data_IF_312310818845
#
_entry.id   IF_312310818845
#
_cell.length_a   1.000
_cell.length_b   1.000
_cell.length_c   1.000
_cell.angle_alpha   90.00
_cell.angle_beta   90.00
_cell.angle_gamma   90.00
#
_symmetry.space_group_name_H-M   'P 1'
#
loop_
_entity.id
_entity.type
_entity.pdbx_description
1 polymer ?
#
# COMPACT_ATOMS: atom_id res chain seq x y z
N UNK A 1 -9.07 -70.84 57.36
CA UNK A 1 -9.31 -70.67 55.55
C UNK A 1 -10.44 -69.36 55.44
N UNK A 2 -9.60 -68.65 54.71
CA UNK A 2 -10.39 -67.32 54.91
C UNK A 2 -10.70 -66.64 53.45
N UNK A 3 -11.95 -66.51 52.82
CA UNK A 3 -12.10 -66.21 51.59
C UNK A 3 -12.10 -64.40 51.34
N UNK A 4 -11.67 -64.58 49.93
CA UNK A 4 -11.04 -63.22 49.87
C UNK A 4 -12.53 -62.66 49.44
N UNK A 5 -13.04 -61.23 48.89
CA UNK A 5 -13.77 -60.32 48.61
C UNK A 5 -13.81 -60.15 46.92
N UNK A 6 -14.49 -60.64 45.80
CA UNK A 6 -14.25 -60.05 44.47
C UNK A 6 -14.44 -58.70 44.34
N UNK A 7 -13.52 -57.88 43.46
CA UNK A 7 -13.31 -56.94 43.54
C UNK A 7 -14.44 -56.43 42.34
N UNK A 8 -15.20 -55.39 42.64
CA UNK A 8 -16.11 -54.87 41.40
C UNK A 8 -15.69 -53.90 40.39
N UNK A 9 -15.72 -54.64 39.23
CA UNK A 9 -14.55 -53.29 38.54
C UNK A 9 -16.16 -52.75 37.67
N UNK A 10 -16.20 -51.30 37.80
CA UNK A 10 -17.04 -50.31 37.64
C UNK A 10 -16.48 -49.84 35.85
N UNK A 11 -17.70 -50.14 35.00
CA UNK A 11 -17.73 -49.23 33.57
C UNK A 11 -17.36 -48.05 33.26
N UNK A 12 -16.33 -47.65 32.40
CA UNK A 12 -15.68 -46.51 32.00
C UNK A 12 -16.51 -45.67 31.21
N UNK A 13 -16.80 -44.90 31.63
CA UNK A 13 -17.85 -43.82 30.72
C UNK A 13 -17.64 -43.91 29.17
N UNK A 14 -18.95 -44.00 28.55
CA UNK A 14 -18.42 -43.58 27.05
C UNK A 14 -18.17 -42.69 26.77
N UNK A 15 -17.11 -42.05 25.75
CA UNK A 15 -17.05 -40.91 25.61
C UNK A 15 -17.95 -40.94 24.12
N UNK A 16 -18.30 -39.30 24.43
CA UNK A 16 -19.57 -38.72 23.35
C UNK A 16 -18.73 -38.71 22.08
N UNK A 17 -19.28 -39.52 20.78
CA UNK A 17 -18.56 -38.67 19.56
C UNK A 17 -19.53 -38.41 19.26
N UNK A 18 -19.46 -36.22 19.17
CA UNK A 18 -19.95 -35.75 18.47
C UNK A 18 -20.02 -34.29 18.64
N UNK A 19 -18.70 -34.28 18.06
CA UNK A 19 -18.01 -32.59 17.54
C UNK A 19 -17.42 -33.22 16.06
N UNK A 20 -17.28 -33.90 15.77
CA UNK A 20 -16.60 -34.12 14.19
C UNK A 20 -17.06 -33.86 13.05
N UNK A 21 -18.24 -33.56 13.43
CA UNK A 21 -18.79 -33.11 11.44
C UNK A 21 -19.28 -31.52 11.62
N UNK A 22 -19.20 -31.08 13.01
CA UNK A 22 -19.19 -29.55 12.85
C UNK A 22 -17.83 -29.02 12.69
N UNK A 23 -16.97 -29.53 12.84
CA UNK A 23 -15.42 -29.06 12.24
C UNK A 23 -15.72 -29.07 10.95
N UNK A 24 -15.51 -30.39 10.39
CA UNK A 24 -15.42 -30.74 8.93
C UNK A 24 -16.13 -29.74 8.05
N UNK A 25 -17.56 -29.59 8.67
CA UNK A 25 -18.63 -28.44 8.02
C UNK A 25 -18.32 -26.73 8.25
N UNK A 26 -17.71 -26.68 9.01
CA UNK A 26 -17.20 -25.48 9.25
C UNK A 26 -15.57 -24.92 8.42
N UNK A 27 -14.76 -26.05 8.02
CA UNK A 27 -13.74 -26.36 7.15
C UNK A 27 -13.97 -25.98 5.63
N UNK A 28 -14.85 -26.87 5.48
CA UNK A 28 -15.54 -26.88 3.62
C UNK A 28 -16.36 -25.89 3.45
N UNK A 29 -17.06 -24.94 4.29
CA UNK A 29 -17.52 -23.39 4.21
C UNK A 29 -16.08 -22.71 4.08
N UNK A 30 -15.20 -22.43 4.20
CA UNK A 30 -14.03 -21.92 4.79
C UNK A 30 -13.56 -21.61 3.08
N UNK A 31 -13.17 -22.66 2.28
CA UNK A 31 -12.38 -22.97 1.72
C UNK A 31 -12.55 -22.10 0.21
N UNK A 32 -14.32 -22.01 0.32
CA UNK A 32 -14.83 -21.35 -1.15
C UNK A 32 -14.15 -19.69 -0.46
N UNK A 33 -14.85 -19.36 0.66
CA UNK A 33 -14.41 -18.18 0.79
C UNK A 33 -12.97 -17.50 0.84
N UNK A 34 -12.16 -18.08 1.07
CA UNK A 34 -10.77 -17.92 0.68
C UNK A 34 -10.90 -17.79 -0.90
N UNK A 35 -10.72 -18.59 -1.30
CA UNK A 35 -10.41 -18.71 -2.78
C UNK A 35 -11.17 -17.34 -3.59
N UNK A 36 -12.47 -17.03 -3.15
CA UNK A 36 -13.11 -15.62 -3.43
C UNK A 36 -12.51 -14.37 -2.94
N UNK A 37 -11.74 -14.09 -2.03
CA UNK A 37 -10.99 -13.20 -1.50
C UNK A 37 -9.69 -13.47 -2.36
N UNK A 38 -9.08 -14.49 -2.48
CA UNK A 38 -7.81 -14.22 -3.51
C UNK A 38 -8.32 -14.45 -4.60
N UNK A 39 -8.98 -14.19 -5.66
CA UNK A 39 -9.17 -13.80 -6.57
C UNK A 39 -9.77 -12.40 -6.64
N UNK A 40 -10.62 -11.71 -5.53
CA UNK A 40 -10.49 -10.40 -5.56
C UNK A 40 -9.54 -9.48 -5.39
N UNK A 41 -8.28 -10.04 -4.74
CA UNK A 41 -7.12 -9.80 -4.76
C UNK A 41 -6.42 -9.95 -5.77
N UNK A 42 -6.41 -10.96 -7.01
CA UNK A 42 -5.96 -10.63 -7.76
C UNK A 42 -6.51 -9.99 -8.66
N UNK A 43 -7.37 -9.67 -8.96
CA UNK A 43 -7.78 -8.83 -9.98
C UNK A 43 -7.54 -7.07 -9.61
N UNK A 44 -7.84 -7.22 -8.18
CA UNK A 44 -6.87 -5.44 -7.38
C UNK A 44 -5.99 -5.12 -8.27
N UNK A 45 -4.90 -6.48 -8.06
CA UNK A 45 -3.60 -6.52 -8.52
C UNK A 45 -3.17 -6.04 -9.60
N UNK A 46 -3.84 -7.00 -10.45
CA UNK A 46 -3.60 -6.44 -12.30
C UNK A 46 -4.61 -5.09 -12.45
N UNK A 47 -5.47 -4.98 -11.91
CA UNK A 47 -6.18 -3.22 -12.37
C UNK A 47 -5.06 -2.31 -11.65
N UNK A 48 -4.29 -2.35 -10.12
CA UNK A 48 -3.43 -1.58 -9.77
C UNK A 48 -2.20 -1.59 -10.65
N UNK A 49 -1.84 -2.73 -11.67
CA UNK A 49 -0.69 -2.83 -12.38
C UNK A 49 -0.81 -2.08 -13.48
N UNK A 50 -1.60 -2.08 -14.12
CA UNK A 50 -2.29 -1.34 -15.69
C UNK A 50 -2.57 0.29 -14.95
N UNK A 51 -2.92 0.19 -14.37
CA UNK A 51 -3.10 2.05 -13.74
C UNK A 51 -1.57 2.83 -13.40
N UNK A 52 -0.80 1.89 -12.69
CA UNK A 52 0.71 1.94 -12.35
C UNK A 52 1.20 2.21 -13.62
N UNK A 53 1.10 1.53 -14.89
CA UNK A 53 1.63 1.69 -15.97
C UNK A 53 1.60 2.87 -16.58
N UNK A 54 -0.36 3.07 -17.06
CA UNK A 54 -0.43 4.75 -17.29
C UNK A 54 -0.29 5.74 -16.91
N UNK A 55 0.42 5.65 -15.65
CA UNK A 55 0.87 6.74 -14.55
C UNK A 55 2.34 6.62 -14.52
N UNK A 56 3.17 6.09 -15.53
CA UNK A 56 4.55 5.59 -15.63
C UNK A 56 5.09 5.34 -14.66
N UNK A 57 4.76 4.58 -13.91
CA UNK A 57 4.84 3.36 -13.16
C UNK A 57 5.77 1.77 -13.89
N UNK A 58 6.36 0.97 -13.32
CA UNK A 58 6.43 0.20 -14.02
C UNK A 58 5.63 -0.74 -13.08
N UNK A 59 4.81 -1.73 -14.12
CA UNK A 59 4.14 -2.79 -13.87
C UNK A 59 4.62 -3.55 -12.46
N UNK A 60 5.25 -4.01 -12.38
CA UNK A 60 6.08 -4.88 -11.38
C UNK A 60 5.45 -4.29 -9.96
N UNK A 61 6.10 -2.78 -9.73
CA UNK A 61 6.58 -1.99 -8.71
C UNK A 61 4.47 -1.66 -8.29
N UNK A 62 4.16 -1.66 -9.06
CA UNK A 62 2.37 -1.33 -8.91
C UNK A 62 1.96 -2.39 -8.45
N UNK A 63 1.86 -3.82 -9.00
CA UNK A 63 1.82 -4.89 -8.76
C UNK A 63 2.42 -5.31 -7.12
N UNK A 64 3.48 -5.08 -6.88
CA UNK A 64 4.33 -5.95 -5.39
C UNK A 64 3.70 -4.90 -4.33
N UNK A 65 2.91 -3.13 -4.85
CA UNK A 65 2.88 -2.32 -4.58
C UNK A 65 1.76 -2.96 -3.68
N UNK A 66 0.42 -2.87 -4.71
CA UNK A 66 -0.94 -3.64 -4.54
C UNK A 66 -0.78 -4.60 -3.60
N UNK A 67 -0.02 -5.92 -4.18
CA UNK A 67 -0.25 -7.13 -3.43
C UNK A 67 0.22 -6.89 -1.78
N UNK A 68 1.23 -6.22 -1.78
CA UNK A 68 1.38 -5.80 0.00
C UNK A 68 0.35 -4.98 1.12
N UNK A 69 -0.12 -4.11 0.14
CA UNK A 69 -1.35 -3.43 0.36
C UNK A 69 -2.30 -4.10 0.41
N UNK A 70 -2.87 -4.87 -0.47
CA UNK A 70 -4.14 -6.04 -0.15
C UNK A 70 -4.04 -6.95 0.94
N UNK A 71 -2.99 -7.39 0.92
CA UNK A 71 -2.65 -8.59 1.91
C UNK A 71 -3.16 -8.08 3.21
N UNK A 72 -2.37 -6.70 3.84
CA UNK A 72 -3.00 -6.42 5.24
C UNK A 72 -1.70 -6.83 5.83
N UNK A 73 -0.93 -7.88 5.89
CA UNK A 73 -0.23 -7.82 6.75
C UNK A 73 1.30 -8.30 5.77
N UNK A 74 2.40 -7.93 6.85
CA UNK A 74 3.93 -8.35 6.70
C UNK A 74 4.10 -9.47 5.65
N UNK A 75 4.43 -9.55 3.94
CA UNK A 75 4.81 -10.60 3.80
C UNK A 75 6.47 -10.74 3.16
N UNK A 76 7.12 -11.90 3.21
CA UNK A 76 8.42 -12.03 3.30
C UNK A 76 8.53 -12.39 1.33
N UNK A 77 9.63 -11.93 0.80
CA UNK A 77 10.05 -11.57 -0.60
C UNK A 77 9.87 -13.16 -1.29
N UNK A 78 10.11 -14.42 -0.88
CA UNK A 78 9.31 -15.74 -1.33
C UNK A 78 7.95 -15.69 -1.44
N UNK A 79 7.00 -15.19 -1.19
CA UNK A 79 5.91 -15.42 -1.06
C UNK A 79 5.12 -14.55 -2.05
N UNK A 80 5.43 -13.17 -2.04
CA UNK A 80 5.34 -11.98 -3.06
C UNK A 80 6.17 -12.40 -4.90
N UNK A 81 7.13 -13.67 -4.74
CA UNK A 81 8.09 -13.59 -5.82
C UNK A 81 6.67 -15.09 -6.60
N UNK A 82 5.85 -15.82 -5.57
CA UNK A 82 5.16 -17.15 -5.68
C UNK A 82 4.01 -16.53 -6.52
N UNK A 83 3.21 -15.23 -5.02
CA UNK A 83 2.07 -15.05 -5.40
C UNK A 83 2.18 -14.36 -6.71
N UNK A 84 3.22 -13.37 -7.51
CA UNK A 84 2.93 -12.59 -8.65
C UNK A 84 3.75 -13.12 -9.41
N UNK A 85 4.76 -14.50 -9.87
CA UNK A 85 4.86 -14.99 -10.77
C UNK A 85 6.50 -14.33 -11.02
N UNK A 86 7.13 -13.78 -10.43
CA UNK A 86 8.02 -12.93 -10.76
C UNK A 86 9.58 -13.14 -10.05
N UNK A 87 10.68 -12.87 -10.70
CA UNK A 87 12.12 -13.43 -10.23
C UNK A 87 12.45 -12.55 -9.29
N UNK A 88 13.43 -13.37 -7.95
CA UNK A 88 13.56 -12.74 -7.07
C UNK A 88 14.78 -11.14 -7.40
N UNK A 89 15.37 -11.52 -8.71
CA UNK A 89 15.94 -9.65 -9.11
C UNK A 89 14.92 -8.88 -9.15
N UNK A 90 13.76 -8.82 -9.49
CA UNK A 90 12.25 -8.36 -9.48
C UNK A 90 11.91 -8.25 -8.54
N UNK A 91 12.18 -9.00 -7.78
CA UNK A 91 11.12 -8.10 -6.70
C UNK A 91 12.27 -7.20 -4.99
N UNK A 92 13.73 -7.86 -5.24
CA UNK A 92 14.46 -7.18 -4.49
C UNK A 92 14.48 -5.84 -5.32
N UNK A 93 14.78 -5.50 -6.49
CA UNK A 93 15.01 -4.29 -7.38
C UNK A 93 13.20 -3.38 -6.56
N UNK A 94 12.11 -3.84 -6.81
CA UNK A 94 10.88 -3.21 -6.50
C UNK A 94 10.51 -3.03 -4.95
N UNK A 95 11.29 -3.68 -4.29
CA UNK A 95 10.71 -3.70 -2.77
C UNK A 95 11.80 -2.35 -2.26
N UNK A 96 13.50 -2.32 -2.64
CA UNK A 96 14.24 -1.35 -2.66
C UNK A 96 13.28 -0.16 -3.45
N UNK A 97 12.94 0.02 -4.74
CA UNK A 97 12.75 1.55 -4.93
C UNK A 97 11.21 1.78 -4.03
N UNK A 98 10.50 0.51 -3.94
CA UNK A 98 9.17 0.81 -3.00
C UNK A 98 9.70 1.61 -1.35
N UNK A 99 10.46 1.21 -1.11
CA UNK A 99 11.32 1.55 0.29
C UNK A 99 11.79 3.20 0.06
N UNK A 100 12.17 3.27 -0.66
CA UNK A 100 12.69 4.57 -1.42
C UNK A 100 11.74 5.10 -1.84
N UNK A 101 10.43 5.02 -2.00
CA UNK A 101 9.39 6.43 -2.10
C UNK A 101 8.92 6.55 -0.98
N UNK A 102 9.00 5.62 0.43
CA UNK A 102 8.23 5.33 1.85
C UNK A 102 6.67 4.85 1.23
N UNK A 103 6.69 3.92 0.77
CA UNK A 103 5.59 3.02 0.23
C UNK A 103 5.28 1.76 1.22
N UNK A 104 6.66 0.95 1.03
CA UNK A 104 6.69 0.24 2.06
C UNK A 104 7.67 0.36 2.95
N UNK A 105 7.74 -0.37 4.01
CA UNK A 105 8.75 -1.24 5.35
C UNK A 105 9.08 -2.11 5.32
N UNK A 106 10.17 -2.01 5.68
CA UNK A 106 11.06 -3.70 6.33
C UNK A 106 10.57 -3.58 7.85
N UNK A 107 9.65 -5.05 8.10
CA UNK A 107 9.00 -4.60 9.52
C UNK A 107 9.55 -6.23 9.95
N UNK A 108 9.27 -6.80 11.21
CA UNK A 108 9.50 -7.73 11.65
C UNK A 108 8.33 -8.48 12.61
N UNK A 109 7.90 -9.52 11.72
CA UNK A 109 6.57 -9.86 12.88
C UNK A 109 6.38 -10.11 14.02
N UNK A 110 5.74 -9.49 15.10
CA UNK A 110 5.71 -9.51 16.24
C UNK A 110 5.44 -10.52 16.89
N UNK A 111 5.03 -11.94 16.54
CA UNK A 111 4.63 -13.43 16.72
C UNK A 111 6.33 -14.05 16.32
N UNK A 112 7.23 -13.80 16.04
CA UNK A 112 8.96 -14.08 15.65
C UNK A 112 9.50 -14.10 16.64
N UNK A 113 8.84 -15.27 17.57
CA UNK A 113 9.21 -15.83 19.17
C UNK A 113 10.48 -16.54 18.82
N UNK A 114 10.70 -17.10 18.08
CA UNK A 114 12.36 -18.26 17.61
C UNK A 114 13.38 -17.79 17.88
N UNK A 115 14.05 -17.74 18.47
CA UNK A 115 15.63 -17.57 18.61
C UNK A 115 16.21 -18.69 17.06
N UNK A 116 15.42 -19.07 16.75
CA UNK A 116 15.49 -19.99 15.58
C UNK A 116 16.36 -19.23 14.28
N UNK A 117 17.45 -19.65 13.82
CA UNK A 117 18.20 -19.11 12.74
C UNK A 117 17.52 -19.32 11.21
N UNK A 118 16.23 -19.96 11.41
CA UNK A 118 15.37 -20.05 10.22
C UNK A 118 14.33 -18.78 10.07
N UNK A 119 14.29 -17.91 11.09
CA UNK A 119 13.64 -16.73 10.67
C UNK A 119 14.20 -15.55 10.94
N UNK A 120 15.23 -15.61 9.38
CA UNK A 120 16.31 -14.62 9.50
C UNK A 120 15.41 -13.75 8.03
N UNK A 121 14.46 -14.15 7.43
CA UNK A 121 13.61 -13.37 6.71
C UNK A 121 13.45 -12.52 7.07
N UNK A 122 13.64 -11.54 5.73
CA UNK A 122 13.27 -9.90 5.54
C UNK A 122 11.59 -9.69 5.35
N UNK A 123 10.61 -9.39 6.00
CA UNK A 123 9.11 -9.23 5.73
C UNK A 123 9.05 -7.43 5.43
N UNK A 124 8.25 -7.73 4.56
CA UNK A 124 7.78 -6.28 3.97
C UNK A 124 6.11 -6.10 4.31
N UNK A 125 6.11 -4.63 4.66
CA UNK A 125 4.48 -4.24 4.65
C UNK A 125 4.35 -2.78 3.91
N UNK A 126 3.53 -2.61 3.33
CA UNK A 126 3.33 -1.74 2.80
C UNK A 126 2.00 -0.69 3.20
N UNK A 127 2.60 0.99 3.56
CA UNK A 127 1.49 1.47 4.56
C UNK A 127 0.36 1.11 4.03
N UNK A 128 -0.93 0.99 5.02
CA UNK A 128 -2.31 0.59 5.48
C UNK A 128 -2.97 2.32 5.63
N UNK A 129 -2.33 2.92 5.88
CA UNK A 129 -3.43 4.25 5.76
C UNK A 129 -3.32 4.93 4.30
N UNK A 130 -4.47 4.72 3.99
CA UNK A 130 -5.09 5.19 2.63
C UNK A 130 -4.60 6.31 2.66
N UNK A 131 -4.92 7.39 3.24
CA UNK A 131 -4.80 8.97 2.96
C UNK A 131 -3.38 9.24 3.35
N UNK A 132 -2.56 8.45 4.12
CA UNK A 132 -0.35 8.33 4.02
C UNK A 132 -0.02 7.89 2.84
N UNK A 133 -0.86 7.00 2.13
CA UNK A 133 -0.25 6.62 1.30
C UNK A 133 -0.52 8.04 0.09
N UNK A 134 -1.93 8.30 0.04
CA UNK A 134 -1.74 9.20 -1.19
C UNK A 134 -1.52 10.68 -1.00
N UNK A 135 -1.05 10.81 0.63
CA UNK A 135 0.15 11.84 0.37
C UNK A 135 1.57 11.51 -0.08
N UNK A 136 2.40 10.27 0.19
CA UNK A 136 3.37 9.49 0.07
C UNK A 136 3.48 9.64 -1.57
N UNK A 137 2.33 9.16 -2.00
CA UNK A 137 2.64 9.42 -3.46
C UNK A 137 2.68 10.38 -4.26
N UNK A 138 1.71 11.55 -4.01
CA UNK A 138 1.33 13.06 -4.51
C UNK A 138 3.00 13.35 -4.26
N UNK A 139 3.52 13.90 -2.76
CA UNK A 139 4.78 14.20 -2.43
C UNK A 139 5.94 13.49 -3.78
N UNK A 140 5.93 12.33 -4.03
CA UNK A 140 6.72 11.71 -4.45
C UNK A 140 6.58 12.05 -5.77
N UNK A 141 5.33 11.96 -6.62
CA UNK A 141 5.02 12.87 -7.64
C UNK A 141 5.46 14.50 -8.11
N UNK A 142 5.48 15.14 -7.04
CA UNK A 142 5.92 16.36 -6.82
C UNK A 142 7.13 16.53 -7.68
N UNK A 143 7.84 15.84 -6.77
CA UNK A 143 9.54 15.89 -6.38
C UNK A 143 9.82 15.44 -8.03
N UNK A 144 9.27 14.70 -8.68
CA UNK A 144 9.72 13.88 -9.40
C UNK A 144 9.40 14.67 -10.93
N UNK A 145 7.73 15.30 -10.68
CA UNK A 145 7.63 15.83 -12.00
C UNK A 145 7.11 17.18 -11.72
N UNK A 146 6.92 18.21 -11.16
CA UNK A 146 6.71 19.42 -11.06
C UNK A 146 8.00 20.12 -10.45
N UNK A 147 8.51 19.80 -9.20
CA UNK A 147 9.92 20.23 -8.99
C UNK A 147 10.78 20.85 -10.12
N UNK A 148 11.47 19.83 -10.92
CA UNK A 148 12.23 20.10 -12.41
C UNK A 148 11.64 20.92 -13.08
N UNK A 149 9.89 20.98 -13.15
CA UNK A 149 8.84 21.78 -14.19
C UNK A 149 9.79 23.07 -14.07
N UNK A 150 9.27 23.18 -12.88
CA UNK A 150 9.49 24.68 -11.95
C UNK A 150 10.79 25.40 -12.37
N UNK A 151 11.69 24.76 -12.11
CA UNK A 151 13.46 25.25 -12.26
C UNK A 151 13.41 25.31 -14.08
N UNK A 152 13.10 24.72 -14.74
CA UNK A 152 13.69 24.64 -16.45
C UNK A 152 12.47 25.69 -16.57
N UNK A 153 11.05 25.90 -16.02
CA UNK A 153 10.23 27.09 -16.78
C UNK A 153 11.20 28.60 -16.02
N UNK A 154 11.45 28.50 -15.07
CA UNK A 154 12.31 29.88 -14.53
C UNK A 154 13.70 30.07 -15.34
N UNK A 155 14.52 29.50 -15.91
CA UNK A 155 15.41 28.87 -16.85
C UNK A 155 15.33 29.75 -18.39
N UNK A 156 13.78 29.32 -18.55
CA UNK A 156 13.17 29.85 -20.36
C UNK A 156 12.64 31.52 -20.27
N UNK A 157 13.18 32.34 -19.10
CA UNK A 157 13.11 33.66 -18.77
C UNK A 157 14.08 34.13 -19.87
N UNK A 158 14.03 35.62 -20.79
CA UNK A 158 14.91 35.88 -21.53
C UNK A 158 15.79 37.27 -20.39
N UNK A 159 16.64 36.36 -19.94
CA UNK A 159 17.94 36.86 -18.97
C UNK A 159 19.11 38.30 -19.94
N UNK A 160 18.20 39.29 -19.56
CA UNK A 160 18.64 40.61 -20.18
C UNK A 160 18.96 41.13 -18.86
N UNK A 161 19.99 41.73 -18.42
CA UNK A 161 20.75 42.32 -17.58
C UNK A 161 21.14 43.73 -18.07
N UNK A 162 20.59 45.26 -17.52
CA UNK A 162 20.64 45.71 -18.18
C UNK A 162 20.11 46.37 -19.60
N UNK A 163 19.27 46.01 -20.34
CA UNK A 163 18.74 45.96 -21.61
C UNK A 163 17.34 46.25 -21.44
N UNK A 164 17.21 47.28 -21.98
CA UNK A 164 15.15 47.50 -22.27
C UNK A 164 14.59 46.14 -23.06
N UNK A 165 13.50 45.17 -22.51
CA UNK A 165 13.44 44.44 -23.05
C UNK A 165 12.12 44.97 -24.56
N UNK A 166 11.81 44.23 -25.40
CA UNK A 166 11.54 44.24 -26.61
C UNK A 166 9.63 43.92 -25.88
N UNK A 167 8.89 44.44 -26.71
CA UNK A 167 7.33 43.95 -26.24
C UNK A 167 7.38 42.00 -26.91
N UNK A 168 7.87 41.70 -27.84
CA UNK A 168 7.66 40.33 -27.84
C UNK A 168 8.47 39.40 -26.70
N UNK A 169 9.87 40.05 -25.88
CA UNK A 169 10.27 39.34 -24.76
C UNK A 169 9.36 40.07 -23.88
N UNK A 170 8.86 40.71 -23.54
CA UNK A 170 8.00 40.94 -22.84
C UNK A 170 6.83 40.51 -22.54
N UNK A 171 6.78 39.71 -23.97
CA UNK A 171 4.92 38.85 -23.74
C UNK A 171 5.34 37.35 -23.75
N UNK A 172 6.22 36.78 -24.14
CA UNK A 172 7.26 35.62 -23.80
C UNK A 172 7.23 35.83 -22.58
N UNK A 173 8.17 36.32 -21.33
CA UNK A 173 8.18 36.16 -20.28
C UNK A 173 6.71 36.40 -19.06
N UNK A 174 5.89 36.77 -19.70
CA UNK A 174 4.52 37.01 -19.57
C UNK A 174 3.57 35.67 -19.28
N UNK A 175 3.97 35.01 -20.67
CA UNK A 175 3.73 33.58 -20.51
C UNK A 175 4.16 32.42 -19.64
N UNK A 176 5.52 33.00 -19.43
CA UNK A 176 6.30 32.09 -18.45
C UNK A 176 5.74 32.52 -17.32
N UNK A 177 5.47 33.39 -16.48
CA UNK A 177 5.21 33.96 -15.67
C UNK A 177 3.81 33.38 -15.23
N UNK A 178 2.75 33.03 -15.64
CA UNK A 178 1.80 32.97 -15.72
C UNK A 178 1.40 31.16 -15.22
N UNK A 179 2.72 30.36 -16.12
CA UNK A 179 2.65 29.50 -15.95
C UNK A 179 2.99 28.82 -14.90
N UNK A 180 4.21 29.59 -14.12
CA UNK A 180 5.02 29.58 -13.00
C UNK A 180 3.87 29.77 -11.53
N UNK A 181 3.06 30.77 -11.89
CA UNK A 181 2.57 30.66 -10.87
C UNK A 181 0.97 29.96 -11.00
N UNK A 182 0.53 29.00 -11.72
CA UNK A 182 0.05 28.09 -12.01
C UNK A 182 1.05 26.92 -11.10
N UNK A 183 1.85 26.82 -11.71
CA UNK A 183 2.84 25.39 -10.85
C UNK A 183 2.50 25.41 -9.23
N UNK A 184 3.27 26.97 -9.29
CA UNK A 184 3.16 27.81 -7.95
C UNK A 184 2.31 27.25 -7.07
N UNK A 185 0.96 27.57 -7.33
CA UNK A 185 -0.19 27.53 -7.11
C UNK A 185 -0.88 25.65 -6.56
N UNK A 186 -0.53 25.04 -7.58
CA UNK A 186 -0.32 23.62 -7.34
C UNK A 186 0.53 22.67 -6.27
N UNK A 187 1.51 23.45 -6.62
CA UNK A 187 2.75 23.45 -5.19
C UNK A 187 2.37 23.75 -3.84
N UNK A 188 1.40 24.92 -3.83
CA UNK A 188 1.12 25.04 -2.38
C UNK A 188 0.14 24.54 -1.93
N UNK A 189 -0.70 23.87 -3.26
CA UNK A 189 -2.12 23.24 -2.97
C UNK A 189 -1.61 21.60 -2.47
N UNK A 190 -0.74 21.22 -2.93
CA UNK A 190 -0.21 19.78 -2.72
C UNK A 190 0.26 20.09 -1.12
N UNK A 191 1.89 21.13 -1.08
CA UNK A 191 1.65 21.21 0.54
C UNK A 191 0.86 21.31 1.59
N UNK A 192 -0.25 22.21 1.09
CA UNK A 192 -1.39 22.29 2.38
C UNK A 192 -1.96 20.95 2.61
N UNK A 193 -2.26 19.96 1.55
CA UNK A 193 -3.36 18.63 1.40
C UNK A 193 -1.74 18.07 2.14
N UNK A 194 -0.92 17.87 1.94
CA UNK A 194 0.47 17.22 2.78
C UNK A 194 0.65 17.34 4.22
N UNK A 195 0.43 18.79 4.32
CA UNK A 195 0.78 18.67 5.94
C UNK A 195 -0.69 18.91 6.59
N UNK A 196 -1.78 18.83 6.16
CA UNK A 196 -3.23 18.57 6.99
C UNK A 196 -3.78 17.58 6.68
N UNK A 197 -3.05 16.53 6.59
CA UNK A 197 -3.35 14.69 6.14
C UNK A 197 -4.64 15.08 7.41
N UNK A 198 -4.70 14.82 8.47
CA UNK A 198 -5.53 14.61 9.56
C UNK A 198 -6.63 15.75 9.45
N UNK A 199 -6.39 16.74 8.90
CA UNK A 199 -7.69 17.46 9.42
C UNK A 199 -8.35 17.88 8.06
N UNK A 200 -7.66 17.45 6.73
CA UNK A 200 -8.71 16.96 5.63
C UNK A 200 -9.39 15.53 5.72
N UNK A 201 -8.79 14.85 6.25
CA UNK A 201 -9.67 13.31 7.04
C UNK A 201 -10.72 13.80 8.02
N UNK A 202 -10.46 14.42 9.16
CA UNK A 202 -11.74 15.10 9.43
C UNK A 202 -12.44 16.27 8.70
N UNK A 203 -12.12 16.70 7.80
CA UNK A 203 -13.10 17.45 7.19
C UNK A 203 -14.03 16.87 5.83
N UNK A 204 -13.24 16.00 5.44
CA UNK A 204 -14.51 14.75 4.30
C UNK A 204 -15.02 14.10 5.67
N UNK A 205 -14.78 13.57 6.11
CA UNK A 205 -15.40 12.91 7.22
C UNK A 205 -17.06 14.17 7.52
N UNK A 206 -16.51 15.01 8.13
CA UNK A 206 -17.68 15.82 8.65
C UNK A 206 -18.58 16.42 7.16
N UNK A 207 -18.26 16.48 6.07
CA UNK A 207 -18.62 17.02 4.89
C UNK A 207 -19.75 15.69 4.13
N UNK A 208 -18.87 14.62 4.49
CA UNK A 208 -19.67 13.32 4.24
C UNK A 208 -20.80 13.35 5.02
N UNK A 209 -21.12 13.57 6.41
CA UNK A 209 -21.92 13.80 7.50
C UNK A 209 -22.83 14.69 6.98
N UNK A 210 -22.57 15.73 6.80
CA UNK A 210 -23.49 16.67 5.95
C UNK A 210 -24.38 16.77 4.83
N UNK A 211 -23.35 16.11 3.55
CA UNK A 211 -23.63 15.89 2.57
C UNK A 211 -24.42 14.60 2.18
N UNK A 212 -24.40 13.52 2.91
CA UNK A 212 -24.98 12.49 2.85
C UNK A 212 -25.41 12.15 3.82
N UNK A 213 -27.13 12.78 3.75
CA UNK A 213 -27.68 12.48 4.42
C UNK A 213 -28.20 10.83 4.62
N UNK A 214 -29.37 10.62 5.57
CA UNK A 214 -29.56 9.20 5.56
C UNK A 214 -30.02 8.13 3.98
N UNK A 215 -29.51 7.77 3.28
CA UNK A 215 -30.29 6.21 2.45
C UNK A 215 -30.55 5.78 3.16
#
# INVERSE_FOLDING_TARGET
MAARPATIIKPTARATASEAPAAAARDSARLPEIDEIRTAQDRFIEFWGEMGTRWGVQRSVAEVHALLFIAGEPLPAEEIMERLRISRGSVSTTLRQLTEWGLVQRVRPKDAKSRDRADRREFHQAEQDVWKLFYTILRARKRREFDPLIEELDGCRVAQKGVRKTDRQKQHDQKIEELLELCQFFDGLANTISKSGKGIERATKILSRVLGGPR
#
